data_IF_578516488140
#
_entry.id   IF_578516488140
#
_cell.length_a   1.000
_cell.length_b   1.000
_cell.length_c   1.000
_cell.angle_alpha   90.00
_cell.angle_beta   90.00
_cell.angle_gamma   90.00
#
_symmetry.space_group_name_H-M   'P 1'
#
loop_
_entity.id
_entity.type
_entity.pdbx_description
1 polymer ?
#
# COMPACT_ATOMS: atom_id res chain seq x y z
N UNK A 1 -24.72 39.38 14.25
CA UNK A 1 -23.80 40.54 13.65
C UNK A 1 -23.27 40.26 12.13
N UNK A 2 -23.59 39.18 11.52
CA UNK A 2 -23.76 39.25 9.76
C UNK A 2 -24.51 39.73 8.78
N UNK A 3 -25.60 40.55 10.07
CA UNK A 3 -26.56 41.23 9.21
C UNK A 3 -26.02 42.53 8.85
N UNK A 4 -25.07 43.45 9.71
CA UNK A 4 -24.64 44.73 9.84
C UNK A 4 -23.25 45.31 8.87
N UNK A 5 -22.97 44.09 8.43
CA UNK A 5 -21.19 43.66 7.96
C UNK A 5 -21.82 43.47 6.05
N UNK A 6 -23.14 42.78 5.70
CA UNK A 6 -23.42 42.96 4.42
C UNK A 6 -24.50 44.24 4.26
N UNK A 7 -24.31 45.07 5.05
CA UNK A 7 -24.88 46.68 4.60
C UNK A 7 -23.68 47.50 4.36
N UNK A 8 -23.03 47.58 4.86
CA UNK A 8 -21.54 48.24 5.00
C UNK A 8 -20.61 47.77 3.56
N UNK A 9 -21.05 46.31 2.77
CA UNK A 9 -20.36 46.02 1.33
C UNK A 9 -21.40 47.04 0.51
N UNK A 10 -22.47 47.05 0.26
CA UNK A 10 -23.21 48.08 -0.61
C UNK A 10 -23.23 49.20 -0.36
N UNK A 11 -22.59 49.87 0.46
CA UNK A 11 -22.30 51.70 0.14
C UNK A 11 -20.75 51.78 -0.51
N UNK A 12 -19.78 51.21 -0.55
CA UNK A 12 -18.46 51.33 -1.22
C UNK A 12 -18.80 50.92 -2.08
N UNK A 13 -19.28 50.55 -3.20
CA UNK A 13 -18.96 50.56 -4.30
C UNK A 13 -19.68 51.32 -5.57
N UNK A 14 -19.79 52.52 -4.84
CA UNK A 14 -20.26 53.72 -5.93
C UNK A 14 -19.90 55.15 -6.47
N UNK A 15 -18.21 54.81 -6.08
CA UNK A 15 -17.33 56.00 -6.55
C UNK A 15 -16.11 55.46 -7.07
N UNK A 16 -16.37 55.41 -9.01
CA UNK A 16 -14.99 55.39 -9.30
C UNK A 16 -15.80 55.67 -11.09
N UNK A 17 -16.12 56.71 -11.18
CA UNK A 17 -16.15 56.77 -12.59
C UNK A 17 -14.80 57.42 -13.02
N UNK A 18 -14.14 55.93 -13.64
CA UNK A 18 -13.06 56.10 -14.46
C UNK A 18 -13.49 56.86 -15.95
N UNK A 19 -12.84 58.16 -16.52
CA UNK A 19 -12.89 58.62 -18.00
C UNK A 19 -12.48 57.71 -18.74
N UNK A 20 -12.80 57.68 -20.32
CA UNK A 20 -12.82 56.80 -20.92
C UNK A 20 -11.58 57.87 -21.85
N UNK A 21 -10.24 57.35 -21.55
CA UNK A 21 -9.14 57.52 -22.31
C UNK A 21 -9.28 56.91 -23.54
N UNK A 22 -8.92 58.03 -24.67
CA UNK A 22 -9.37 57.57 -25.97
C UNK A 22 -8.21 57.10 -26.62
N UNK A 23 -8.33 56.21 -26.63
CA UNK A 23 -7.17 55.38 -27.57
C UNK A 23 -7.08 55.80 -28.91
N UNK A 24 -6.35 56.58 -29.11
CA UNK A 24 -5.53 56.35 -30.46
C UNK A 24 -5.00 55.55 -31.23
N UNK A 25 -5.83 55.33 -32.60
CA UNK A 25 -5.75 54.35 -33.30
C UNK A 25 -4.20 54.49 -33.92
N UNK A 26 -3.18 53.35 -33.98
CA UNK A 26 -2.27 53.46 -34.66
C UNK A 26 -2.45 53.17 -35.78
N UNK A 27 -1.54 53.62 -36.49
CA UNK A 27 -1.72 53.41 -38.27
C UNK A 27 -2.11 51.65 -38.57
N UNK A 28 -2.82 51.56 -39.58
CA UNK A 28 -2.92 50.13 -39.93
C UNK A 28 -1.92 49.72 -40.56
N UNK A 29 -0.79 48.67 -39.99
CA UNK A 29 -0.01 47.79 -40.29
C UNK A 29 -0.48 46.72 -41.48
N UNK A 30 -0.31 46.73 -42.40
CA UNK A 30 -0.43 45.37 -43.34
C UNK A 30 0.61 44.82 -42.97
N UNK A 31 0.29 43.02 -42.12
CA UNK A 31 0.89 42.37 -42.30
C UNK A 31 0.70 41.00 -43.06
N UNK A 32 2.24 40.77 -43.94
CA UNK A 32 2.14 39.34 -44.72
C UNK A 32 2.24 38.78 -42.78
N UNK A 33 1.21 37.45 -43.70
CA UNK A 33 1.70 36.35 -42.90
C UNK A 33 1.20 34.61 -43.87
N UNK A 34 1.76 33.81 -43.28
CA UNK A 34 1.46 31.80 -44.25
C UNK A 34 0.68 31.22 -43.30
N UNK A 35 0.12 30.75 -43.97
CA UNK A 35 -0.72 29.45 -43.25
C UNK A 35 0.48 28.07 -43.51
N UNK A 36 0.43 27.17 -42.13
CA UNK A 36 1.05 25.99 -41.87
C UNK A 36 0.00 25.31 -42.94
N UNK A 37 0.83 24.51 -43.71
CA UNK A 37 0.28 23.78 -44.40
C UNK A 37 -0.02 22.37 -43.76
N UNK A 38 -1.11 21.23 -44.01
CA UNK A 38 -1.87 19.96 -43.71
C UNK A 38 -0.78 19.16 -44.17
N UNK A 39 -0.59 17.93 -43.90
CA UNK A 39 0.84 17.15 -43.89
C UNK A 39 -0.23 16.61 -45.81
N UNK A 40 -1.45 16.38 -45.51
CA UNK A 40 -2.16 16.32 -46.93
C UNK A 40 -1.71 17.02 -48.30
N UNK A 41 -1.13 18.28 -47.82
CA UNK A 41 -1.42 19.20 -48.88
C UNK A 41 0.19 19.52 -48.71
N UNK A 42 0.98 18.89 -47.98
CA UNK A 42 2.41 18.83 -48.66
C UNK A 42 2.78 17.37 -48.54
N UNK A 43 2.52 16.73 -49.38
CA UNK A 43 2.89 15.68 -49.85
C UNK A 43 2.99 14.77 -48.73
N UNK A 44 2.33 14.23 -47.70
CA UNK A 44 2.25 13.56 -46.55
C UNK A 44 3.65 13.93 -45.52
N UNK A 45 4.21 15.43 -45.77
CA UNK A 45 4.81 15.50 -44.59
C UNK A 45 4.55 16.88 -44.10
N UNK A 46 4.96 16.75 -42.92
CA UNK A 46 4.71 17.78 -41.58
C UNK A 46 5.51 19.07 -42.46
N UNK A 47 5.07 20.41 -42.42
CA UNK A 47 5.40 21.68 -42.64
C UNK A 47 6.65 21.86 -41.77
N UNK A 48 7.66 22.62 -42.41
CA UNK A 48 8.63 23.09 -41.28
C UNK A 48 9.42 24.84 -41.58
N UNK A 49 9.97 25.59 -40.47
CA UNK A 49 10.13 26.81 -40.78
C UNK A 49 10.93 26.77 -42.12
N UNK A 50 12.00 25.88 -42.28
CA UNK A 50 12.90 25.89 -43.07
C UNK A 50 12.39 26.11 -44.74
N UNK A 51 10.77 25.25 -44.64
CA UNK A 51 10.37 24.48 -45.96
C UNK A 51 9.25 26.18 -46.34
N UNK A 52 8.97 26.40 -45.03
CA UNK A 52 7.85 27.55 -45.47
C UNK A 52 9.26 29.13 -45.67
N UNK A 53 10.07 29.43 -45.14
CA UNK A 53 11.00 29.88 -45.30
C UNK A 53 11.50 30.11 -47.06
N UNK A 54 11.76 29.26 -47.56
CA UNK A 54 11.93 28.84 -48.62
C UNK A 54 11.34 29.19 -49.52
N UNK A 55 9.69 28.58 -49.19
CA UNK A 55 8.36 28.92 -49.91
C UNK A 55 8.24 30.61 -50.22
N UNK A 56 8.10 31.11 -49.01
CA UNK A 56 7.73 32.72 -48.93
C UNK A 56 9.13 33.96 -48.62
N UNK A 57 10.15 33.04 -48.74
CA UNK A 57 11.15 34.44 -48.70
C UNK A 57 12.31 33.47 -49.58
N UNK A 58 11.78 32.83 -50.12
CA UNK A 58 13.33 31.92 -51.67
C UNK A 58 14.45 31.98 -50.74
N UNK A 59 14.23 31.60 -49.46
CA UNK A 59 15.67 30.94 -48.27
C UNK A 59 15.64 30.66 -47.30
N UNK A 60 15.98 28.58 -47.24
CA UNK A 60 15.87 27.95 -45.97
C UNK A 60 16.02 28.82 -44.52
N UNK A 61 17.60 29.30 -45.48
CA UNK A 61 18.15 29.88 -43.93
C UNK A 61 17.83 31.08 -43.03
N UNK A 62 16.65 31.85 -43.49
CA UNK A 62 15.79 32.74 -43.13
C UNK A 62 14.70 32.30 -42.53
N UNK A 63 14.40 30.75 -42.06
CA UNK A 63 13.70 30.42 -41.05
C UNK A 63 13.77 30.95 -39.58
N UNK A 64 15.24 31.58 -39.18
CA UNK A 64 15.33 32.27 -37.61
C UNK A 64 14.42 33.32 -37.77
N UNK A 65 13.86 34.36 -39.04
CA UNK A 65 13.40 35.34 -38.67
C UNK A 65 11.98 35.55 -39.17
N UNK A 66 11.62 34.07 -39.79
CA UNK A 66 9.86 33.71 -39.17
C UNK A 66 10.04 33.02 -37.63
N UNK A 67 10.61 32.62 -37.29
CA UNK A 67 11.00 32.35 -35.37
C UNK A 67 11.28 33.51 -34.75
N UNK A 68 11.93 34.15 -34.99
CA UNK A 68 11.93 35.27 -33.89
C UNK A 68 10.44 36.21 -33.99
N UNK A 69 10.16 36.32 -34.96
CA UNK A 69 8.24 37.31 -35.68
C UNK A 69 7.25 36.18 -34.64
N UNK A 70 7.14 34.95 -34.30
CA UNK A 70 6.41 34.18 -33.94
C UNK A 70 6.91 34.12 -32.55
N UNK A 71 7.89 33.59 -31.81
CA UNK A 71 8.26 33.31 -30.90
C UNK A 71 7.14 34.08 -29.92
N UNK A 72 6.63 32.67 -28.94
CA UNK A 72 5.47 33.39 -27.67
C UNK A 72 4.68 33.24 -28.36
N UNK A 73 4.28 33.65 -29.82
CA UNK A 73 2.81 34.10 -29.98
C UNK A 73 1.47 33.06 -30.10
N UNK A 74 0.45 32.82 -29.06
CA UNK A 74 -0.13 32.40 -29.22
C UNK A 74 -0.96 31.95 -30.86
N UNK A 75 -1.61 30.50 -31.06
CA UNK A 75 -1.96 30.38 -31.72
C UNK A 75 -3.20 29.69 -31.62
N UNK A 76 -4.14 29.49 -32.74
CA UNK A 76 -5.73 29.16 -32.37
C UNK A 76 -6.26 28.08 -31.72
N UNK A 77 -4.87 27.12 -31.27
CA UNK A 77 -5.07 25.86 -30.89
C UNK A 77 -4.75 25.99 -29.26
N UNK A 78 -3.80 27.29 -28.99
CA UNK A 78 -3.51 27.62 -27.44
C UNK A 78 -1.88 27.11 -27.65
N UNK A 79 -1.79 26.51 -28.81
CA UNK A 79 -0.02 26.44 -28.96
C UNK A 79 0.79 27.82 -28.72
N UNK A 80 2.20 27.82 -28.80
CA UNK A 80 2.76 28.85 -29.19
C UNK A 80 4.34 28.27 -29.49
N UNK A 81 4.94 28.72 -30.61
CA UNK A 81 6.16 28.61 -31.14
C UNK A 81 7.01 28.58 -30.40
N UNK A 82 7.80 27.52 -30.01
CA UNK A 82 8.94 27.57 -28.78
C UNK A 82 10.44 27.22 -29.96
N UNK A 83 11.46 27.58 -29.27
CA UNK A 83 12.78 27.32 -30.02
C UNK A 83 13.07 26.29 -30.44
N UNK A 84 12.37 24.98 -30.30
CA UNK A 84 12.40 23.96 -31.21
C UNK A 84 11.89 24.02 -32.59
N UNK A 85 11.60 25.38 -32.90
CA UNK A 85 10.92 25.43 -34.41
C UNK A 85 9.74 24.57 -34.58
N UNK A 86 9.43 23.77 -33.97
CA UNK A 86 7.86 23.21 -34.22
C UNK A 86 6.95 23.70 -34.61
N UNK A 87 6.67 23.42 -35.28
CA UNK A 87 5.06 24.36 -36.02
C UNK A 87 3.70 23.16 -36.26
N UNK A 88 2.80 23.51 -36.22
CA UNK A 88 1.77 22.88 -36.37
C UNK A 88 0.91 22.93 -37.67
N UNK A 89 0.27 22.03 -38.30
CA UNK A 89 -1.37 22.38 -38.87
C UNK A 89 -1.94 23.84 -39.25
N UNK A 90 -2.04 24.14 -39.54
CA UNK A 90 -3.34 25.43 -39.62
C UNK A 90 -2.52 26.49 -38.77
N UNK A 91 -1.39 26.62 -38.14
CA UNK A 91 -1.03 28.09 -37.49
C UNK A 91 -0.97 28.81 -38.71
N UNK A 92 -1.03 30.17 -38.34
CA UNK A 92 -0.39 31.58 -38.82
C UNK A 92 0.31 31.94 -38.67
N UNK A 93 1.04 32.28 -39.00
CA UNK A 93 2.89 32.67 -39.01
C UNK A 93 2.98 33.85 -39.49
N UNK A 94 3.18 34.90 -38.93
CA UNK A 94 4.28 36.60 -39.27
C UNK A 94 5.25 36.26 -40.29
N UNK A 95 5.52 36.78 -41.48
CA UNK A 95 6.41 36.54 -42.12
C UNK A 95 7.35 38.12 -42.47
N UNK A 96 8.08 38.27 -42.57
CA UNK A 96 9.39 39.82 -42.90
C UNK A 96 8.40 40.30 -44.08
N UNK A 97 8.30 41.99 -43.99
CA UNK A 97 7.70 42.22 -44.94
C UNK A 97 7.95 42.28 -46.62
N UNK A 98 9.56 41.70 -46.68
CA UNK A 98 9.60 41.46 -48.06
C UNK A 98 9.34 39.53 -48.50
N UNK A 99 8.31 39.39 -47.80
CA UNK A 99 7.89 37.69 -48.10
C UNK A 99 7.20 37.90 -49.37
N UNK A 100 7.51 37.04 -49.90
CA UNK A 100 6.28 36.98 -51.53
C UNK A 100 6.02 35.23 -52.01
N UNK A 101 5.14 35.25 -52.72
CA UNK A 101 4.71 34.21 -53.26
C UNK A 101 3.53 33.13 -53.16
N UNK A 102 2.71 32.77 -53.60
CA UNK A 102 1.52 32.01 -53.40
C UNK A 102 0.91 31.47 -52.09
N UNK A 103 1.72 31.36 -51.04
CA UNK A 103 1.47 30.68 -49.41
C UNK A 103 1.27 32.49 -48.95
N UNK A 104 2.14 33.83 -49.56
CA UNK A 104 1.58 34.59 -48.84
C UNK A 104 0.34 35.56 -48.96
N UNK A 105 -0.40 35.55 -47.66
CA UNK A 105 -1.50 36.70 -47.24
C UNK A 105 -1.30 38.18 -46.66
N UNK A 106 -1.90 39.01 -47.14
CA UNK A 106 -2.16 40.23 -46.36
C UNK A 106 -2.94 40.41 -45.19
N UNK A 107 -2.93 40.45 -44.29
CA UNK A 107 -3.60 40.27 -42.99
C UNK A 107 -3.56 41.76 -42.36
N UNK A 108 -4.31 42.48 -42.10
CA UNK A 108 -4.67 43.57 -40.97
C UNK A 108 -4.49 42.28 -39.50
N UNK A 109 -3.10 43.07 -38.72
CA UNK A 109 -3.29 42.82 -36.88
C UNK A 109 -3.80 43.99 -36.24
N UNK A 110 -5.02 43.66 -36.21
CA UNK A 110 -6.48 44.74 -35.33
C UNK A 110 -7.39 43.96 -35.60
N UNK A 111 -8.17 44.28 -34.46
CA UNK A 111 -9.22 44.40 -34.10
C UNK A 111 -10.40 43.28 -34.97
N UNK A 112 -10.84 42.74 -34.73
CA UNK A 112 -12.37 42.39 -35.29
C UNK A 112 -13.38 43.52 -35.34
N UNK A 113 -13.53 43.68 -36.86
CA UNK A 113 -14.07 44.82 -37.04
C UNK A 113 -16.06 44.25 -36.84
N UNK A 114 -16.45 45.01 -35.82
CA UNK A 114 -17.53 44.69 -35.32
C UNK A 114 -18.13 45.90 -36.66
N UNK A 115 -19.28 44.53 -37.37
CA UNK A 115 -19.97 45.41 -38.54
C UNK A 115 -21.25 45.78 -37.71
N UNK A 116 -21.33 47.23 -38.12
CA UNK A 116 -22.67 47.97 -37.75
C UNK A 116 -24.33 47.13 -37.33
N UNK A 117 -24.48 47.24 -36.15
CA UNK A 117 -25.43 46.78 -36.19
C UNK A 117 -25.82 47.90 -34.96
N UNK A 118 -26.93 48.18 -35.33
CA UNK A 118 -27.85 49.44 -34.44
C UNK A 118 -27.49 50.18 -33.29
N UNK A 119 -27.66 51.23 -32.72
CA UNK A 119 -27.00 51.83 -31.19
C UNK A 119 -27.71 51.56 -30.43
N UNK A 120 -28.52 50.21 -30.13
CA UNK A 120 -28.87 49.89 -28.80
C UNK A 120 -27.99 49.45 -27.80
N UNK A 121 -26.69 49.30 -27.84
CA UNK A 121 -25.96 48.84 -26.76
C UNK A 121 -25.18 50.39 -26.17
N UNK A 122 -25.83 51.23 -25.19
CA UNK A 122 -25.38 52.11 -24.52
C UNK A 122 -24.73 51.37 -23.48
N UNK A 123 -23.62 51.83 -23.06
CA UNK A 123 -22.36 51.23 -22.13
C UNK A 123 -23.61 51.08 -20.60
N UNK A 124 -24.67 51.71 -20.00
CA UNK A 124 -25.94 51.19 -19.15
C UNK A 124 -26.25 49.78 -19.01
N UNK A 125 -26.47 49.66 -20.78
CA UNK A 125 -26.64 48.12 -21.07
C UNK A 125 -25.50 46.98 -20.62
N UNK A 126 -24.63 47.50 -21.05
CA UNK A 126 -23.01 46.39 -20.74
C UNK A 126 -22.99 46.49 -19.47
N UNK A 127 -22.66 47.66 -18.53
CA UNK A 127 -22.72 47.73 -17.22
C UNK A 127 -23.68 46.97 -16.26
N UNK A 128 -24.86 47.20 -16.73
CA UNK A 128 -26.19 46.46 -16.18
C UNK A 128 -26.25 44.80 -16.49
N UNK A 129 -25.66 44.31 -17.47
CA UNK A 129 -25.42 43.04 -18.21
C UNK A 129 -24.24 42.53 -16.97
N UNK A 130 -22.76 43.02 -16.99
CA UNK A 130 -21.64 42.89 -16.18
C UNK A 130 -22.49 42.32 -15.25
N UNK A 131 -22.79 43.60 -14.17
CA UNK A 131 -23.54 43.43 -12.79
C UNK A 131 -24.17 42.67 -12.74
N UNK A 132 -25.51 41.99 -13.39
CA UNK A 132 -26.07 41.48 -13.49
C UNK A 132 -25.52 39.78 -13.24
N UNK A 133 -24.42 39.20 -13.97
CA UNK A 133 -23.00 38.32 -14.31
C UNK A 133 -22.63 38.24 -12.96
N UNK A 134 -21.74 39.26 -12.47
CA UNK A 134 -21.25 39.29 -11.37
C UNK A 134 -22.42 39.35 -9.73
N UNK A 135 -23.21 39.33 -10.03
CA UNK A 135 -24.63 39.12 -9.08
C UNK A 135 -24.72 37.41 -8.85
N UNK A 136 -24.68 36.88 -9.95
CA UNK A 136 -25.43 35.59 -10.60
C UNK A 136 -24.12 34.77 -9.74
N UNK A 137 -22.83 35.36 -10.34
CA UNK A 137 -21.70 34.67 -10.00
C UNK A 137 -21.63 34.50 -8.40
N UNK A 138 -21.89 35.51 -7.61
CA UNK A 138 -21.98 35.65 -5.84
C UNK A 138 -22.76 34.71 -5.67
N UNK A 139 -23.53 35.31 -6.35
CA UNK A 139 -25.36 34.58 -5.92
C UNK A 139 -24.77 32.51 -5.68
N UNK A 140 -24.50 32.32 -7.05
CA UNK A 140 -23.57 30.82 -7.37
C UNK A 140 -22.87 30.27 -6.14
N UNK A 141 -21.79 31.31 -5.71
CA UNK A 141 -21.01 31.15 -4.83
C UNK A 141 -21.37 31.08 -3.61
N UNK A 142 -22.18 31.71 -3.25
CA UNK A 142 -23.72 31.81 -1.87
C UNK A 142 -23.80 30.26 -1.80
N UNK A 143 -24.58 29.93 -3.08
CA UNK A 143 -25.69 28.94 -3.01
C UNK A 143 -24.67 27.10 -2.74
N UNK A 144 -23.45 27.52 -3.54
CA UNK A 144 -22.22 26.60 -3.53
C UNK A 144 -21.21 26.62 -2.68
N UNK A 145 -21.19 27.85 -1.58
CA UNK A 145 -20.38 27.87 -0.89
C UNK A 145 -20.55 26.86 -0.33
N UNK A 146 -21.69 26.18 0.52
CA UNK A 146 -21.68 24.65 1.75
C UNK A 146 -21.61 23.89 0.51
N UNK A 147 -21.46 23.57 -0.52
CA UNK A 147 -20.95 22.24 -0.97
C UNK A 147 -19.77 22.31 -1.59
N UNK A 148 -18.86 23.35 -1.67
CA UNK A 148 -17.74 23.38 -2.01
C UNK A 148 -16.62 23.20 -0.98
N UNK A 149 -17.62 24.60 0.47
CA UNK A 149 -16.53 24.59 1.57
C UNK A 149 -16.68 22.79 2.20
N UNK A 150 -17.80 21.55 1.67
CA UNK A 150 -17.81 20.33 2.46
C UNK A 150 -16.34 20.01 1.06
N UNK A 151 -16.86 19.75 0.13
CA UNK A 151 -15.72 19.30 -0.96
C UNK A 151 -14.25 19.58 -0.37
N UNK A 152 -13.84 20.95 -0.31
CA UNK A 152 -12.46 21.20 0.08
C UNK A 152 -12.31 20.95 1.57
N UNK A 153 -12.93 20.60 2.57
CA UNK A 153 -12.95 20.13 3.87
C UNK A 153 -12.28 18.75 4.13
N UNK A 154 -13.56 17.56 2.71
CA UNK A 154 -13.11 16.25 2.51
C UNK A 154 -11.71 16.37 2.40
N UNK A 155 -11.60 16.76 1.43
CA UNK A 155 -10.37 17.10 0.60
C UNK A 155 -9.27 17.06 1.29
N UNK A 156 -9.33 18.46 1.78
CA UNK A 156 -8.22 18.60 3.50
C UNK A 156 -8.24 17.69 4.51
N UNK A 157 -9.82 16.66 4.72
CA UNK A 157 -9.55 16.00 6.23
C UNK A 157 -8.83 14.90 5.25
N UNK A 158 -8.88 14.40 3.91
CA UNK A 158 -8.53 13.02 3.49
C UNK A 158 -6.91 13.38 3.46
N UNK A 159 -6.43 14.38 3.01
CA UNK A 159 -5.27 14.95 2.79
C UNK A 159 -4.53 14.78 4.73
N UNK A 160 -5.02 15.35 5.65
CA UNK A 160 -4.32 15.30 7.10
C UNK A 160 -4.53 13.67 7.54
N UNK A 161 -5.65 13.10 6.94
CA UNK A 161 -5.58 11.75 7.63
C UNK A 161 -5.20 10.69 6.02
N UNK A 162 -4.72 11.16 5.17
CA UNK A 162 -3.40 10.53 4.61
C UNK A 162 -2.08 10.32 5.50
N UNK A 163 -2.12 11.90 5.47
CA UNK A 163 -0.79 12.13 6.31
C UNK A 163 -0.23 11.66 7.48
N UNK A 164 -1.21 11.35 8.54
CA UNK A 164 -1.60 11.26 9.55
C UNK A 164 -1.07 9.81 9.83
N UNK A 165 -1.98 8.82 8.51
CA UNK A 165 -1.71 7.45 8.21
C UNK A 165 -0.30 7.31 7.86
N UNK A 166 0.54 7.80 6.89
CA UNK A 166 1.74 7.60 6.73
C UNK A 166 2.71 7.75 7.11
N UNK A 167 2.33 8.62 9.06
CA UNK A 167 3.43 8.68 10.12
C UNK A 167 3.11 7.64 10.96
N UNK A 168 1.64 7.27 10.63
CA UNK A 168 1.38 5.60 11.90
C UNK A 168 2.24 4.33 11.07
N UNK A 169 1.99 4.47 9.59
CA UNK A 169 3.03 3.53 9.17
C UNK A 169 4.44 3.66 9.16
N UNK A 170 4.98 4.69 9.44
CA UNK A 170 6.45 4.52 9.33
C UNK A 170 6.98 4.66 10.88
N UNK A 171 5.79 4.64 11.86
CA UNK A 171 6.56 4.57 13.10
C UNK A 171 6.52 2.63 13.56
N UNK A 172 5.42 2.50 12.95
CA UNK A 172 4.85 1.01 12.91
C UNK A 172 6.21 0.11 12.44
N UNK A 173 6.26 0.71 11.09
CA UNK A 173 7.67 0.17 10.83
C UNK A 173 9.12 0.02 11.26
N UNK A 174 9.10 1.68 12.32
CA UNK A 174 10.37 2.10 13.32
C UNK A 174 10.49 0.57 14.16
N UNK A 175 8.86 0.50 14.90
CA UNK A 175 8.54 -0.21 15.96
C UNK A 175 9.06 -2.06 15.27
N UNK A 176 8.68 -2.16 14.60
CA UNK A 176 8.66 -3.61 14.04
C UNK A 176 10.28 -3.98 13.24
N UNK A 177 10.67 -2.72 12.88
CA UNK A 177 12.42 -3.24 12.81
C UNK A 177 13.15 -3.33 13.98
N UNK A 178 13.25 -2.53 14.93
CA UNK A 178 13.31 -2.43 16.51
C UNK A 178 13.14 -3.72 16.98
N UNK A 179 12.16 -4.29 16.95
CA UNK A 179 12.00 -5.55 17.49
C UNK A 179 12.74 -6.68 16.60
N UNK A 180 12.57 -6.25 15.50
CA UNK A 180 13.61 -7.34 14.28
C UNK A 180 15.27 -7.47 14.74
N UNK A 181 16.00 -6.41 15.49
CA UNK A 181 17.01 -6.23 15.97
C UNK A 181 16.98 -6.74 17.51
N UNK A 182 15.83 -6.75 18.17
CA UNK A 182 15.62 -7.46 19.46
C UNK A 182 15.24 -8.76 19.27
N UNK A 183 14.53 -9.26 17.92
CA UNK A 183 14.36 -11.05 18.46
C UNK A 183 15.56 -11.51 17.55
N UNK A 184 16.90 -10.40 17.16
CA UNK A 184 18.24 -11.20 16.82
C UNK A 184 19.13 -11.19 17.70
N UNK A 185 19.10 -10.32 18.65
CA UNK A 185 20.40 -10.44 19.87
C UNK A 185 19.77 -10.73 20.90
N UNK A 186 18.52 -11.11 20.88
CA UNK A 186 17.92 -11.95 22.25
C UNK A 186 17.62 -13.34 22.32
N UNK A 187 19.03 -13.46 23.42
CA UNK A 187 18.78 -15.58 23.07
C UNK A 187 18.61 -15.65 24.78
N UNK A 188 18.34 -14.92 25.91
CA UNK A 188 17.71 -15.27 26.96
C UNK A 188 16.49 -15.08 26.57
N UNK A 189 15.38 -14.78 26.79
CA UNK A 189 14.08 -14.83 26.48
C UNK A 189 13.69 -16.27 25.33
N UNK A 190 13.77 -16.73 24.84
CA UNK A 190 14.02 -18.23 23.49
C UNK A 190 14.23 -18.87 25.26
N UNK A 191 15.64 -19.00 25.55
CA UNK A 191 16.29 -19.91 26.39
C UNK A 191 15.27 -20.49 27.67
N UNK A 192 15.08 -19.25 28.34
CA UNK A 192 14.11 -19.26 29.23
C UNK A 192 12.50 -19.46 28.96
N UNK A 193 12.34 -19.77 27.51
CA UNK A 193 10.93 -20.28 27.33
C UNK A 193 10.88 -21.60 27.35
N UNK A 194 12.68 -22.11 26.23
CA UNK A 194 12.69 -23.66 26.34
C UNK A 194 12.77 -24.11 27.95
N UNK A 195 13.46 -23.47 28.56
CA UNK A 195 13.43 -23.99 29.98
C UNK A 195 12.42 -24.29 30.75
N UNK A 196 11.13 -23.22 30.46
CA UNK A 196 9.99 -23.32 30.78
C UNK A 196 9.00 -24.68 30.61
N UNK A 197 8.91 -24.59 29.01
CA UNK A 197 8.35 -25.61 28.30
C UNK A 197 8.90 -27.23 28.74
N UNK A 198 10.35 -27.18 29.20
CA UNK A 198 10.73 -28.28 29.46
C UNK A 198 9.93 -28.87 30.99
N UNK A 199 10.11 -27.64 31.64
CA UNK A 199 9.99 -28.12 32.85
C UNK A 199 8.26 -28.20 33.26
N UNK A 200 7.34 -27.48 32.61
CA UNK A 200 5.88 -27.98 32.25
C UNK A 200 5.96 -29.42 31.74
N UNK A 201 6.50 -29.66 30.66
CA UNK A 201 6.71 -30.84 30.51
C UNK A 201 6.81 -31.97 31.45
N UNK A 202 7.79 -32.11 32.11
CA UNK A 202 8.40 -32.80 33.08
C UNK A 202 7.21 -32.86 33.78
N UNK A 203 6.64 -31.83 34.53
CA UNK A 203 5.44 -31.54 35.25
C UNK A 203 4.01 -32.67 34.65
N UNK A 204 4.28 -33.29 33.54
CA UNK A 204 2.92 -33.46 32.82
C UNK A 204 2.35 -33.02 32.26
N UNK A 205 2.59 -31.25 32.74
CA UNK A 205 1.90 -30.00 32.00
C UNK A 205 1.94 -29.66 30.66
N UNK A 206 1.09 -29.84 29.70
CA UNK A 206 1.38 -29.46 28.26
C UNK A 206 1.01 -28.04 27.87
N UNK A 207 1.93 -26.91 27.59
CA UNK A 207 2.05 -25.88 27.68
C UNK A 207 2.20 -25.44 25.76
N UNK A 208 0.95 -24.89 25.20
CA UNK A 208 1.00 -24.54 23.83
C UNK A 208 1.42 -23.43 23.16
N UNK A 209 1.53 -22.94 24.04
CA UNK A 209 1.99 -21.38 24.18
C UNK A 209 2.59 -20.74 25.20
N UNK A 210 3.83 -20.14 25.04
CA UNK A 210 4.55 -19.25 25.84
C UNK A 210 4.30 -17.51 25.86
N UNK A 211 4.52 -16.91 26.78
CA UNK A 211 4.87 -15.37 26.97
C UNK A 211 5.82 -15.08 27.67
N UNK A 212 6.82 -14.55 27.05
CA UNK A 212 7.91 -14.12 28.34
C UNK A 212 8.16 -13.00 27.97
N UNK A 213 7.85 -12.30 29.24
CA UNK A 213 7.95 -10.76 29.73
C UNK A 213 9.40 -10.61 30.44
N UNK A 214 9.56 -9.54 30.60
CA UNK A 214 10.92 -9.25 31.91
C UNK A 214 10.53 -9.63 33.37
N UNK A 215 9.78 -9.67 33.47
CA UNK A 215 9.45 -9.97 35.09
C UNK A 215 8.63 -11.19 35.36
N UNK A 216 7.62 -11.57 34.45
CA UNK A 216 6.57 -12.46 33.74
C UNK A 216 6.86 -13.72 32.85
N UNK A 217 6.23 -14.98 33.33
CA UNK A 217 6.41 -15.80 32.50
C UNK A 217 4.78 -16.20 32.12
N UNK A 218 4.14 -16.25 31.08
CA UNK A 218 2.42 -16.60 30.82
C UNK A 218 2.57 -17.77 30.13
N UNK A 219 2.02 -18.92 30.81
CA UNK A 219 1.69 -20.27 29.63
C UNK A 219 0.41 -20.69 29.85
N UNK A 220 -0.53 -20.71 28.38
CA UNK A 220 -1.38 -21.49 28.28
C UNK A 220 -1.03 -22.84 28.04
N UNK A 221 -1.94 -23.31 28.96
CA UNK A 221 -1.69 -24.95 29.10
C UNK A 221 -2.96 -25.45 28.93
N UNK A 222 -3.06 -27.29 28.46
CA UNK A 222 -3.79 -28.25 29.09
C UNK A 222 -3.50 -28.89 29.98
N UNK A 223 -4.01 -28.65 31.47
CA UNK A 223 -3.88 -29.51 32.83
C UNK A 223 -5.83 -29.54 33.33
N UNK A 224 -5.48 -30.77 33.49
CA UNK A 224 -6.61 -31.11 34.49
C UNK A 224 -6.74 -30.80 36.17
N UNK A 225 -5.37 -30.54 36.47
CA UNK A 225 -5.39 -30.12 37.72
C UNK A 225 -4.88 -28.33 38.01
N UNK A 226 -5.26 -28.05 39.59
CA UNK A 226 -3.96 -26.52 39.80
C UNK A 226 -3.47 -26.68 39.42
N UNK A 227 -2.51 -25.19 39.31
CA UNK A 227 -0.88 -25.32 38.92
C UNK A 227 -0.37 -25.56 40.19
N UNK A 228 1.13 -25.99 39.88
CA UNK A 228 1.84 -25.99 40.96
C UNK A 228 2.55 -24.88 41.36
N UNK A 229 2.91 -24.86 42.37
CA UNK A 229 4.02 -23.56 42.50
C UNK A 229 5.60 -23.57 41.85
N UNK A 230 5.80 -22.78 41.13
CA UNK A 230 5.45 -21.61 41.69
C UNK A 230 4.65 -20.75 40.73
N UNK A 231 3.78 -21.80 40.12
CA UNK A 231 2.41 -20.98 39.46
C UNK A 231 1.25 -20.67 39.55
N UNK A 232 0.61 -19.99 39.11
CA UNK A 232 -0.60 -19.54 39.46
C UNK A 232 -1.65 -19.02 38.51
N UNK A 233 -2.97 -19.77 38.51
CA UNK A 233 -3.76 -19.57 37.60
C UNK A 233 -4.03 -18.37 37.75
N UNK A 234 -3.86 -17.56 36.33
CA UNK A 234 -4.72 -16.45 36.29
C UNK A 234 -6.02 -16.38 35.67
N UNK A 235 -6.61 -17.39 34.69
CA UNK A 235 -7.93 -17.90 34.30
C UNK A 235 -7.73 -19.21 33.84
N UNK A 236 -8.82 -19.81 33.71
CA UNK A 236 -8.56 -21.59 32.45
C UNK A 236 -7.60 -21.47 31.93
N UNK A 237 -6.96 -22.45 32.09
CA UNK A 237 -5.73 -22.82 31.12
C UNK A 237 -4.60 -21.48 30.86
N UNK A 238 -4.68 -20.64 31.87
CA UNK A 238 -3.85 -19.88 31.40
C UNK A 238 -2.86 -19.00 33.48
N UNK A 239 -1.74 -19.57 33.31
CA UNK A 239 -1.21 -20.01 34.33
C UNK A 239 0.26 -18.60 34.39
N UNK A 240 0.75 -18.04 35.76
CA UNK A 240 1.74 -17.46 35.37
C UNK A 240 2.89 -17.31 36.30
N UNK A 241 3.92 -16.99 36.55
CA UNK A 241 4.94 -16.97 37.05
C UNK A 241 5.41 -15.87 37.30
N UNK A 242 6.66 -15.53 38.38
CA UNK A 242 8.00 -14.69 38.17
C UNK A 242 9.02 -15.43 37.30
N UNK A 243 9.45 -14.83 36.35
CA UNK A 243 10.46 -14.62 35.51
C UNK A 243 11.62 -15.56 35.90
N UNK A 244 12.36 -14.87 37.38
CA UNK A 244 13.13 -15.08 38.07
C UNK A 244 13.13 -16.44 38.73
N UNK A 245 12.04 -17.33 38.93
CA UNK A 245 11.74 -18.50 39.80
C UNK A 245 12.23 -19.88 38.96
N UNK A 246 13.38 -19.75 39.14
CA UNK A 246 13.71 -21.09 38.13
C UNK A 246 13.65 -22.33 39.37
N UNK A 247 12.60 -23.31 38.55
CA UNK A 247 12.84 -24.45 39.17
C UNK A 247 14.13 -25.58 38.55
N UNK A 248 14.08 -26.47 39.28
CA UNK A 248 15.61 -27.28 38.96
C UNK A 248 15.50 -28.00 37.18
N UNK A 249 16.56 -27.82 36.81
CA UNK A 249 16.70 -28.42 35.23
C UNK A 249 16.07 -29.29 34.96
N UNK A 250 15.17 -30.01 33.78
CA UNK A 250 14.06 -31.34 34.16
C UNK A 250 15.72 -32.42 34.02
N UNK A 251 15.50 -33.18 34.59
CA UNK A 251 16.20 -34.44 34.03
C UNK A 251 15.07 -34.95 32.75
N UNK A 252 16.51 -35.40 31.99
CA UNK A 252 15.57 -35.53 30.84
C UNK A 252 14.83 -36.61 30.66
N UNK A 253 13.41 -36.93 30.23
CA UNK A 253 12.72 -37.94 30.63
C UNK A 253 11.91 -37.71 29.59
N UNK A 254 11.15 -39.23 29.12
CA UNK A 254 11.01 -39.90 27.75
C UNK A 254 9.58 -39.20 27.38
N UNK A 255 9.71 -37.85 26.81
CA UNK A 255 8.70 -36.56 26.46
C UNK A 255 9.41 -36.19 24.67
N UNK A 256 7.93 -35.91 24.58
CA UNK A 256 7.99 -35.46 23.28
C UNK A 256 9.18 -33.75 23.54
N UNK A 257 9.86 -33.53 22.98
CA UNK A 257 10.67 -32.08 22.75
C UNK A 257 9.88 -31.51 22.35
N UNK A 258 9.58 -30.00 23.47
CA UNK A 258 8.70 -28.67 22.16
C UNK A 258 9.34 -28.59 21.12
N UNK A 259 8.70 -27.54 20.25
CA UNK A 259 9.16 -26.90 19.23
C UNK A 259 8.49 -25.58 19.18
N UNK A 260 9.29 -25.07 19.92
CA UNK A 260 9.07 -23.18 20.01
C UNK A 260 9.41 -22.36 19.14
N UNK A 261 8.58 -21.46 18.67
CA UNK A 261 8.78 -20.75 17.71
C UNK A 261 8.50 -19.17 18.27
N UNK A 262 9.04 -18.21 17.69
CA UNK A 262 8.79 -16.50 18.30
C UNK A 262 7.80 -16.54 17.07
N UNK A 263 6.70 -15.86 17.24
CA UNK A 263 5.62 -14.92 16.70
C UNK A 263 5.91 -13.44 16.63
N UNK A 264 6.03 -12.81 17.92
CA UNK A 264 5.82 -11.75 17.98
C UNK A 264 6.21 -11.15 19.17
N UNK A 265 6.39 -9.47 18.73
CA UNK A 265 6.59 -9.18 20.64
C UNK A 265 5.51 -8.18 20.38
N UNK A 266 5.47 -7.48 22.51
CA UNK A 266 4.18 -6.41 22.58
C UNK A 266 4.92 -5.98 23.69
N UNK A 267 3.76 -4.76 24.63
CA UNK A 267 4.45 -4.53 26.18
C UNK A 267 4.73 -5.45 27.02
N UNK A 268 3.82 -6.46 26.99
CA UNK A 268 4.02 -7.77 27.80
C UNK A 268 4.81 -8.76 27.43
N UNK A 269 6.06 -8.84 26.49
CA UNK A 269 7.29 -9.56 26.11
C UNK A 269 6.85 -10.54 24.65
N UNK A 270 7.75 -11.22 24.67
CA UNK A 270 7.49 -11.95 23.29
C UNK A 270 6.78 -13.19 23.39
N UNK A 271 6.23 -13.24 22.63
CA UNK A 271 5.26 -14.96 22.51
C UNK A 271 5.89 -16.16 21.79
N UNK A 272 5.58 -17.54 22.04
CA UNK A 272 6.20 -18.47 21.60
C UNK A 272 4.90 -19.17 21.64
N UNK A 273 4.78 -20.27 20.70
CA UNK A 273 3.99 -20.96 19.95
C UNK A 273 4.90 -22.26 19.81
N UNK A 274 4.51 -23.82 20.69
CA UNK A 274 4.70 -24.77 20.42
C UNK A 274 3.80 -25.52 18.93
N UNK A 275 4.90 -25.22 18.23
CA UNK A 275 4.62 -26.20 16.44
C UNK A 275 4.28 -27.35 16.80
N UNK A 276 4.71 -28.26 17.80
CA UNK A 276 4.26 -29.75 18.02
C UNK A 276 2.57 -30.07 18.40
N UNK A 277 2.37 -28.73 18.87
CA UNK A 277 0.38 -28.90 19.35
C UNK A 277 -0.44 -28.27 18.07
N UNK A 278 0.17 -27.24 16.84
CA UNK A 278 -0.61 -27.33 15.71
C UNK A 278 -1.14 -28.29 15.22
N UNK A 279 -0.61 -29.43 15.53
CA UNK A 279 -1.38 -30.68 14.61
C UNK A 279 -2.01 -30.55 13.70
N UNK A 280 -2.02 -30.34 12.57
CA UNK A 280 -2.49 -30.02 11.15
C UNK A 280 -2.04 -28.60 10.46
N UNK A 281 -2.61 -28.26 9.99
CA UNK A 281 -2.39 -26.52 9.58
C UNK A 281 -2.83 -25.65 9.98
N UNK A 282 -1.71 -24.86 9.67
CA UNK A 282 -2.10 -23.47 10.09
C UNK A 282 -2.47 -22.61 8.98
N UNK A 283 -3.37 -21.50 8.87
CA UNK A 283 -3.53 -20.50 8.17
C UNK A 283 -2.59 -19.08 8.32
N UNK A 284 -1.85 -18.83 7.55
CA UNK A 284 -1.51 -17.02 7.83
C UNK A 284 -2.18 -16.07 6.95
N UNK A 285 -3.20 -15.74 7.38
CA UNK A 285 -3.83 -14.78 6.67
C UNK A 285 -4.17 -13.46 6.99
N UNK A 286 -5.06 -12.57 5.89
CA UNK A 286 -4.38 -10.62 6.17
C UNK A 286 -3.61 -10.63 4.96
N UNK A 287 -2.73 -9.68 5.39
CA UNK A 287 -1.64 -8.96 5.05
C UNK A 287 -0.48 -9.65 4.56
N UNK A 288 -0.11 -9.75 3.27
CA UNK A 288 0.32 -11.13 2.64
C UNK A 288 1.85 -10.55 2.88
N UNK A 289 2.39 -8.97 2.80
CA UNK A 289 3.87 -8.87 3.68
C UNK A 289 4.01 -9.14 4.81
N UNK A 290 3.14 -9.16 5.94
CA UNK A 290 2.98 -9.59 7.32
C UNK A 290 2.88 -10.82 7.66
N UNK A 291 2.45 -11.84 6.69
CA UNK A 291 2.34 -13.07 6.77
C UNK A 291 3.65 -13.85 6.28
N UNK A 292 4.07 -12.82 5.42
CA UNK A 292 5.74 -13.37 4.85
C UNK A 292 6.79 -13.43 6.11
N UNK A 293 6.42 -12.36 6.39
CA UNK A 293 7.45 -12.11 8.20
C UNK A 293 6.89 -13.17 8.81
N UNK A 294 6.03 -13.32 8.97
CA UNK A 294 5.93 -13.84 10.22
C UNK A 294 6.37 -15.22 9.77
N UNK A 295 6.33 -16.16 8.84
CA UNK A 295 6.68 -17.43 8.32
C UNK A 295 8.10 -17.18 8.36
N UNK A 296 8.83 -16.09 7.60
CA UNK A 296 10.18 -15.96 7.69
C UNK A 296 10.71 -15.90 8.92
N UNK A 297 10.14 -15.53 10.09
CA UNK A 297 10.51 -15.49 11.71
C UNK A 297 10.54 -16.63 12.40
N UNK A 298 9.32 -17.71 12.03
CA UNK A 298 9.15 -19.34 12.07
C UNK A 298 10.08 -20.00 11.76
N UNK A 299 10.23 -19.56 10.55
CA UNK A 299 10.97 -20.75 9.63
C UNK A 299 13.15 -20.50 10.50
N UNK A 300 13.30 -19.54 10.60
CA UNK A 300 14.39 -18.80 11.36
C UNK A 300 14.86 -19.37 12.61
N UNK A 301 13.66 -19.21 13.85
CA UNK A 301 13.71 -20.33 14.89
C UNK A 301 13.31 -21.54 14.67
N UNK A 302 12.87 -22.41 13.81
CA UNK A 302 12.45 -23.70 13.48
C UNK A 302 14.24 -24.21 13.04
N UNK A 303 14.63 -23.34 11.93
CA UNK A 303 16.18 -23.62 11.75
C UNK A 303 17.18 -23.78 12.49
N UNK A 304 16.93 -22.77 13.65
CA UNK A 304 18.44 -22.61 14.81
C UNK A 304 17.89 -23.58 15.71
N UNK A 305 16.42 -23.89 16.21
CA UNK A 305 16.24 -24.98 17.12
C UNK A 305 16.11 -26.10 17.04
N UNK A 306 15.88 -26.84 15.62
CA UNK A 306 15.46 -28.22 15.20
C UNK A 306 16.01 -28.14 13.76
N UNK A 307 17.22 -27.97 13.33
CA UNK A 307 17.93 -28.24 12.22
C UNK A 307 17.70 -29.56 11.53
N UNK A 308 17.47 -30.66 12.29
CA UNK A 308 17.23 -31.86 11.77
C UNK A 308 15.75 -32.17 11.41
N UNK A 309 14.88 -31.16 11.31
CA UNK A 309 13.42 -31.20 10.64
C UNK A 309 13.40 -30.86 9.64
N UNK A 310 12.95 -31.20 8.25
CA UNK A 310 12.39 -31.70 7.26
C UNK A 310 11.38 -30.73 6.78
N UNK A 311 11.92 -29.19 6.15
CA UNK A 311 11.42 -28.54 5.70
C UNK A 311 10.60 -28.45 4.37
N UNK A 312 9.28 -28.84 3.64
CA UNK A 312 9.33 -29.02 2.79
C UNK A 312 8.30 -27.71 2.07
N UNK A 313 8.57 -27.24 0.72
CA UNK A 313 8.13 -26.19 0.25
C UNK A 313 7.61 -26.44 -0.92
N UNK A 314 6.10 -26.18 -1.13
CA UNK A 314 5.78 -25.85 -2.43
C UNK A 314 6.13 -24.80 -3.23
N UNK A 315 5.90 -24.65 -4.27
CA UNK A 315 6.67 -23.54 -5.40
C UNK A 315 5.57 -22.95 -6.22
N UNK A 316 5.37 -22.07 -4.96
CA UNK A 316 4.12 -20.78 -5.62
C UNK A 316 4.95 -20.07 -6.93
N UNK A 317 3.45 -19.36 -7.33
CA UNK A 317 4.25 -18.29 -8.10
C UNK A 317 5.15 -17.36 -8.02
N UNK A 318 4.86 -16.86 -7.29
CA UNK A 318 5.66 -15.62 -6.56
C UNK A 318 6.87 -15.80 -5.73
N UNK A 319 7.14 -16.98 -6.36
CA UNK A 319 8.79 -17.29 -6.17
C UNK A 319 8.67 -18.53 -4.22
N UNK A 320 10.52 -18.13 -3.64
CA UNK A 320 9.87 -18.96 -2.70
C UNK A 320 9.60 -18.04 -1.65
N UNK A 321 9.42 -18.42 -0.87
CA UNK A 321 9.53 -17.88 0.46
C UNK A 321 10.90 -17.29 1.27
N UNK A 322 11.15 -16.10 1.51
CA UNK A 322 12.26 -15.78 2.29
C UNK A 322 12.30 -16.86 4.19
N UNK A 323 13.85 -16.97 4.05
CA UNK A 323 13.66 -17.50 5.11
C UNK A 323 13.70 -19.32 5.03
N UNK A 324 13.17 -19.71 3.81
CA UNK A 324 13.67 -20.92 3.64
C UNK A 324 15.03 -21.83 3.93
N UNK A 325 14.95 -22.84 5.02
CA UNK A 325 16.59 -23.34 4.98
C UNK A 325 17.04 -24.26 3.21
N UNK A 326 18.55 -23.87 3.58
CA UNK A 326 18.91 -24.06 2.14
C UNK A 326 18.99 -25.79 1.59
N UNK A 327 18.22 -26.77 3.10
CA UNK A 327 18.15 -28.08 3.33
C UNK A 327 16.32 -28.19 2.69
N UNK A 328 15.82 -27.39 2.30
CA UNK A 328 14.61 -27.56 2.56
C UNK A 328 14.02 -28.35 1.08
N UNK A 329 13.14 -29.49 0.89
CA UNK A 329 13.26 -30.07 0.00
C UNK A 329 11.87 -29.60 -1.10
N UNK A 330 11.84 -29.58 -2.08
CA UNK A 330 11.03 -28.47 -3.13
C UNK A 330 9.87 -29.79 -3.39
N UNK A 331 8.94 -29.47 -3.24
CA UNK A 331 7.89 -30.10 -3.93
C UNK A 331 6.88 -29.17 -5.08
N UNK A 332 6.11 -30.09 -5.79
CA UNK A 332 6.38 -29.19 -7.25
C UNK A 332 4.66 -29.00 -6.96
N UNK A 333 4.12 -29.61 -5.97
CA UNK A 333 2.59 -29.12 -5.64
C UNK A 333 2.29 -29.89 -4.35
N UNK A 334 1.31 -29.34 -3.68
CA UNK A 334 0.38 -30.24 -2.61
C UNK A 334 -0.03 -31.69 -2.30
N UNK A 335 -0.24 -31.78 -3.53
CA UNK A 335 -0.39 -33.20 -4.11
C UNK A 335 0.65 -34.74 -3.67
N UNK A 336 1.76 -33.67 -4.14
CA UNK A 336 2.95 -34.77 -3.92
C UNK A 336 3.34 -34.94 -2.21
N UNK A 337 2.57 -34.16 -0.89
CA UNK A 337 2.98 -34.28 0.31
C UNK A 337 1.72 -36.03 0.89
N UNK A 338 3.18 -36.61 0.82
CA UNK A 338 2.28 -38.40 1.15
C UNK A 338 1.85 -37.84 2.87
N UNK A 339 0.41 -38.00 3.08
CA UNK A 339 -0.19 -38.42 3.99
C UNK A 339 1.13 -39.86 4.82
N UNK A 340 1.62 -39.36 6.40
CA UNK A 340 2.40 -40.42 6.89
C UNK A 340 1.39 -40.99 7.75
N UNK A 341 0.91 -42.64 7.44
CA UNK A 341 -0.06 -43.37 7.92
C UNK A 341 -0.26 -42.75 9.85
N UNK A 342 -0.87 -43.17 9.98
CA UNK A 342 -0.95 -43.22 11.98
C UNK A 342 0.14 -44.06 11.86
N UNK A 343 1.50 -44.63 12.57
CA UNK A 343 2.46 -45.24 13.03
C UNK A 343 1.17 -46.33 13.82
N UNK A 344 1.50 -47.61 13.07
CA UNK A 344 0.65 -48.51 13.52
C UNK A 344 0.05 -49.03 15.09
N UNK A 345 -0.34 -47.73 15.81
CA UNK A 345 -0.95 -47.85 17.55
C UNK A 345 -1.79 -46.85 17.53
N UNK A 346 -2.68 -47.20 16.45
CA UNK A 346 -4.16 -46.68 16.54
C UNK A 346 -5.08 -47.35 16.89
N UNK A 347 -5.40 -48.07 17.97
CA UNK A 347 -6.52 -48.25 18.48
C UNK A 347 -6.89 -47.86 19.78
N UNK A 348 -6.44 -47.17 20.22
CA UNK A 348 -6.70 -46.23 21.78
C UNK A 348 -7.39 -44.93 21.43
N UNK A 349 -8.96 -44.90 21.63
CA UNK A 349 -9.54 -44.07 21.43
C UNK A 349 -9.59 -42.49 21.03
N UNK A 350 -10.12 -41.98 20.33
CA UNK A 350 -9.66 -41.34 19.37
C UNK A 350 -9.77 -39.46 20.27
N UNK A 351 -10.28 -39.74 21.70
CA UNK A 351 -10.57 -38.64 22.61
C UNK A 351 -8.97 -38.40 23.19
N UNK A 352 -7.99 -39.40 23.70
CA UNK A 352 -6.98 -39.19 24.30
C UNK A 352 -5.58 -39.03 23.32
N UNK A 353 -6.57 -38.93 21.86
CA UNK A 353 -5.16 -38.34 20.68
C UNK A 353 -5.49 -37.40 20.51
N UNK A 354 -6.43 -36.34 21.24
CA UNK A 354 -6.57 -34.45 21.26
C UNK A 354 -5.39 -33.92 22.07
N UNK A 355 -4.87 -34.47 22.82
CA UNK A 355 -4.32 -33.86 24.31
C UNK A 355 -3.33 -34.39 24.77
N UNK A 356 -2.16 -34.92 23.42
CA UNK A 356 -0.57 -35.68 23.28
C UNK A 356 -0.44 -35.00 22.78
N UNK A 357 1.37 -34.16 23.04
CA UNK A 357 2.42 -33.40 22.31
C UNK A 357 2.68 -34.23 21.28
N UNK A 358 2.94 -33.98 19.86
CA UNK A 358 3.17 -35.18 18.68
C UNK A 358 4.54 -34.88 18.57
N UNK A 359 5.04 -36.05 17.77
CA UNK A 359 6.16 -35.50 17.53
C UNK A 359 5.95 -34.73 15.99
N UNK A 360 6.84 -34.63 15.89
CA UNK A 360 7.10 -33.20 14.71
C UNK A 360 7.99 -33.86 13.91
N UNK A 361 7.03 -34.38 12.53
CA UNK A 361 8.13 -35.40 11.44
C UNK A 361 8.53 -34.42 10.36
N UNK A 362 7.41 -33.81 9.97
CA UNK A 362 8.03 -32.71 8.90
C UNK A 362 6.79 -31.26 9.02
N UNK A 363 7.53 -30.04 8.21
CA UNK A 363 6.87 -29.04 7.81
C UNK A 363 6.54 -28.74 6.60
N UNK A 364 5.70 -28.30 6.08
CA UNK A 364 5.18 -27.74 4.88
C UNK A 364 5.07 -26.64 4.94
N UNK A 365 5.42 -25.96 4.33
CA UNK A 365 5.25 -24.57 3.23
C UNK A 365 4.88 -24.36 2.29
N UNK A 366 3.44 -23.30 2.53
CA UNK A 366 2.66 -23.39 0.93
C UNK A 366 2.78 -22.05 1.16
N UNK A 367 3.32 -21.09 0.02
CA UNK A 367 3.76 -19.89 0.17
C UNK A 367 2.12 -19.05 -0.75
N UNK A 368 0.88 -19.61 -1.10
CA UNK A 368 -0.34 -19.33 -1.35
C UNK A 368 -1.48 -19.75 -1.16
N UNK A 369 -3.06 -19.70 -1.26
CA UNK A 369 -4.00 -20.21 -0.73
C UNK A 369 -3.93 -21.42 -1.75
N UNK A 370 -4.01 -23.11 -1.74
CA UNK A 370 -4.22 -23.84 -2.19
C UNK A 370 -6.06 -23.58 -3.20
N UNK A 371 -5.81 -24.45 -3.96
CA UNK A 371 -7.10 -24.35 -4.61
C UNK A 371 -8.05 -25.77 -3.38
N UNK A 372 -9.16 -25.66 -3.52
CA UNK A 372 -10.13 -26.72 -3.05
C UNK A 372 -9.84 -28.20 -3.08
N UNK A 373 -9.08 -28.79 -4.35
CA UNK A 373 -8.82 -30.09 -3.89
C UNK A 373 -7.39 -30.29 -3.29
N UNK A 374 -6.70 -29.21 -3.54
CA UNK A 374 -5.42 -29.30 -3.26
C UNK A 374 -5.46 -29.31 -1.20
N UNK A 375 -6.41 -28.43 -1.13
CA UNK A 375 -6.84 -27.70 0.57
C UNK A 375 -7.32 -29.08 1.16
N UNK A 376 -8.33 -29.58 0.63
CA UNK A 376 -8.86 -31.29 0.77
C UNK A 376 -7.48 -31.88 1.14
N UNK A 377 -6.63 -32.04 -0.16
CA UNK A 377 -5.60 -32.85 0.92
C UNK A 377 -4.65 -32.38 1.26
N UNK A 378 -4.61 -31.81 1.36
CA UNK A 378 -3.39 -30.90 2.49
C UNK A 378 -3.82 -31.01 3.85
N UNK A 379 -5.40 -30.50 4.36
CA UNK A 379 -5.86 -31.27 5.28
C UNK A 379 -6.13 -32.52 5.95
N UNK A 380 -5.91 -33.27 4.70
CA UNK A 380 -5.93 -34.98 5.07
C UNK A 380 -4.69 -35.46 5.22
N UNK A 381 -3.19 -35.18 4.64
CA UNK A 381 -2.12 -35.25 5.05
C UNK A 381 -1.69 -34.52 6.54
N UNK A 382 -2.02 -33.79 6.68
CA UNK A 382 -1.95 -32.77 8.17
C UNK A 382 -2.92 -33.53 8.73
N UNK A 383 -3.33 -34.17 9.10
CA UNK A 383 -4.63 -34.54 9.28
C UNK A 383 -3.65 -35.03 10.82
N UNK A 384 -4.98 -35.05 12.40
CA UNK A 384 -4.78 -35.51 13.39
C UNK A 384 -3.93 -36.14 13.64
N UNK A 385 -2.58 -36.81 14.38
CA UNK A 385 -1.74 -37.56 14.72
C UNK A 385 -0.65 -37.73 13.84
N UNK A 386 -0.25 -37.01 11.83
CA UNK A 386 0.15 -37.56 10.99
C UNK A 386 1.52 -37.27 11.64
N UNK A 387 1.87 -36.13 13.00
CA UNK A 387 3.18 -35.46 12.82
C UNK A 387 3.64 -34.88 11.82
N UNK A 388 3.38 -33.84 11.04
CA UNK A 388 3.05 -33.11 9.96
C UNK A 388 2.44 -31.73 10.02
N UNK A 389 2.86 -31.08 10.14
CA UNK A 389 2.23 -29.28 10.50
C UNK A 389 2.43 -28.59 8.71
N UNK A 390 1.31 -27.87 8.47
CA UNK A 390 1.64 -27.67 7.41
C UNK A 390 1.24 -25.91 7.51
N UNK A 391 1.99 -24.76 7.23
CA UNK A 391 1.59 -23.50 7.40
C UNK A 391 1.54 -22.93 5.61
N UNK A 392 0.27 -22.46 5.56
CA UNK A 392 -0.49 -21.81 4.56
C UNK A 392 -0.36 -20.32 4.40
N UNK A 393 0.28 -19.74 3.57
CA UNK A 393 0.15 -18.30 3.28
C UNK A 393 -1.07 -17.84 2.88
N UNK A 394 -2.49 -17.47 3.60
CA UNK A 394 -3.38 -17.43 2.90
C UNK A 394 -4.66 -17.48 3.93
N UNK A 395 -6.24 -17.41 3.34
CA UNK A 395 -6.88 -18.34 4.20
C UNK A 395 -7.42 -19.58 3.42
N UNK A 396 -7.15 -20.41 5.03
CA UNK A 396 -7.50 -21.79 4.40
C UNK A 396 -8.93 -22.07 5.16
N UNK A 397 -10.01 -22.14 4.68
CA UNK A 397 -11.68 -22.94 5.37
C UNK A 397 -10.89 -24.60 5.84
N UNK A 398 -11.01 -24.87 7.10
CA UNK A 398 -10.90 -25.65 7.54
C UNK A 398 -9.54 -26.07 8.47
N UNK A 399 -8.66 -24.99 7.91
CA UNK A 399 -7.42 -24.97 9.11
C UNK A 399 -7.61 -25.15 10.56
N UNK A 400 -6.83 -25.92 11.42
CA UNK A 400 -7.19 -25.84 12.80
C UNK A 400 -6.86 -24.70 13.47
N UNK A 401 -5.61 -23.65 13.17
CA UNK A 401 -5.36 -22.71 13.70
C UNK A 401 -5.26 -22.02 12.84
N UNK A 402 -5.75 -20.28 12.74
CA UNK A 402 -5.99 -19.15 11.78
C UNK A 402 -5.53 -17.99 12.12
N UNK A 403 -4.28 -17.33 11.84
CA UNK A 403 -3.50 -16.31 12.76
C UNK A 403 -4.32 -15.01 11.54
N UNK A 404 -4.41 -13.92 11.92
CA UNK A 404 -4.74 -12.78 10.87
C UNK A 404 -3.55 -11.95 10.91
N UNK A 405 -3.17 -11.63 9.90
CA UNK A 405 -2.03 -10.58 10.00
C UNK A 405 -2.47 -9.59 9.04
N UNK A 406 -2.30 -8.29 10.04
CA UNK A 406 -2.91 -6.99 9.95
C UNK A 406 -1.94 -6.34 9.34
N UNK A 407 -1.74 -5.25 8.55
CA UNK A 407 -0.69 -4.18 7.36
C UNK A 407 -0.56 -3.55 8.36
N UNK A 408 -0.56 -3.19 9.57
CA UNK A 408 0.07 -2.32 10.73
C UNK A 408 0.77 -3.74 11.55
N UNK A 409 1.17 -4.68 11.44
CA UNK A 409 1.98 -5.39 11.77
C UNK A 409 1.91 -6.47 13.01
N UNK A 410 0.62 -6.31 13.19
CA UNK A 410 -0.14 -7.33 14.06
C UNK A 410 -0.73 -8.51 13.95
N UNK A 411 -0.49 -9.74 14.43
CA UNK A 411 -0.88 -10.69 14.19
C UNK A 411 -1.62 -11.10 15.04
N UNK A 412 -2.97 -11.37 14.73
CA UNK A 412 -4.22 -12.39 15.80
C UNK A 412 -3.89 -13.60 16.00
N UNK A 413 -4.15 -13.94 17.26
CA UNK A 413 -3.89 -15.52 16.80
C UNK A 413 -5.28 -15.57 18.23
N UNK A 414 -6.50 -15.81 17.21
CA UNK A 414 -7.65 -16.10 18.03
C UNK A 414 -7.73 -17.25 19.49
N UNK A 415 -7.29 -18.49 19.00
CA UNK A 415 -7.07 -19.50 20.12
C UNK A 415 -6.54 -19.62 20.57
N UNK A 416 -5.87 -18.69 20.90
CA UNK A 416 -5.29 -17.89 22.22
C UNK A 416 -5.29 -16.76 23.16
N UNK A 417 -6.32 -15.89 22.12
CA UNK A 417 -7.05 -14.59 22.34
C UNK A 417 -6.05 -13.61 22.38
N UNK A 418 -4.75 -13.73 21.72
CA UNK A 418 -3.95 -12.72 21.91
C UNK A 418 -3.23 -11.84 20.71
N UNK A 419 -3.11 -10.78 20.36
CA UNK A 419 -2.53 -9.89 19.66
C UNK A 419 -0.55 -9.46 19.64
N UNK A 420 -0.02 -10.05 18.65
CA UNK A 420 1.13 -9.62 18.58
C UNK A 420 1.81 -8.46 17.55
N UNK A 421 2.76 -7.70 18.07
CA UNK A 421 3.20 -7.32 17.07
C UNK A 421 4.58 -8.29 15.66
N UNK A 422 3.85 -8.45 14.62
CA UNK A 422 5.68 -9.52 13.87
C UNK A 422 6.66 -8.35 13.70
N UNK A 423 7.62 -9.06 14.00
CA UNK A 423 9.11 -8.34 13.63
C UNK A 423 9.02 -8.25 11.83
N UNK A 424 9.60 -6.90 11.65
CA UNK A 424 10.33 -7.00 10.26
C UNK A 424 11.44 -7.83 9.90
N UNK A 425 11.68 -8.49 8.86
CA UNK A 425 12.44 -8.91 7.76
C UNK A 425 13.18 -8.25 6.66
#
# INVERSE_FOLDING_TARGET
>A
MIRRILLLLATAFTVALVAPVAAQAAPDDVVKVAVVRAPEANGGRNDSLPQIAQRTLGDQARATEILDLNRGRPQSDGGTLTDSGEVRAGWILLLPADASGPDVRSGRVGSAAVTGGTPFFTWKVVSALVGAVILALISLLVIFRRRIGRRVRDRYNAYVDNARWHRQIQERMRVRAQLSDEFTADRARPSLAWHTAAELTAEQVEAYALRVGEDTVTAWVTADHPPLSPWQAETDGMWTRTAGASGNPPSQRDGVAPCLVRIGGGEDGTLFVDLTWLDGVLAIGGSAGVAIDVLANLLADLTRFRPDLPVLSVQGLCGEPPGLPSTAIRMRSVTDLRATGPGSGADDGMVRLAARRRTLTALAVIPETPSADEAAHLLAACGPGSGQVAIVLGDLPGARWRWNAEADGKVRLPEIGVTVTAPSR
#
